data_IF_422257658358
#
_entry.id   IF_422257658358
#
_cell.length_a   1.000
_cell.length_b   1.000
_cell.length_c   1.000
_cell.angle_alpha   90.00
_cell.angle_beta   90.00
_cell.angle_gamma   90.00
#
_symmetry.space_group_name_H-M   'P 1'
#
loop_
_entity.id
_entity.type
_entity.pdbx_description
1 polymer ?
#
# COMPACT_ATOMS: atom_id res chain seq x y z
N UNK A 1 5.43 13.22 0.22
CA UNK A 1 5.97 14.02 2.12
C UNK A 1 4.70 13.59 2.35
N UNK A 2 4.19 13.16 3.57
CA UNK A 2 3.18 13.01 4.25
C UNK A 2 2.40 14.06 4.34
N UNK A 3 0.66 14.02 3.82
CA UNK A 3 -0.03 15.10 4.08
C UNK A 3 -0.14 15.82 5.39
N UNK A 4 0.33 15.46 6.54
CA UNK A 4 -0.28 15.44 7.69
C UNK A 4 0.99 15.47 8.74
N UNK A 5 1.93 15.84 8.41
CA UNK A 5 3.13 16.02 9.36
C UNK A 5 3.36 17.30 10.01
N UNK A 6 3.38 17.20 11.69
CA UNK A 6 3.74 18.12 12.42
C UNK A 6 5.03 17.83 12.74
N UNK A 7 5.58 18.69 14.00
CA UNK A 7 6.99 18.88 14.06
C UNK A 7 6.69 17.81 15.35
N UNK A 8 7.26 16.79 15.62
CA UNK A 8 7.57 16.04 17.14
C UNK A 8 7.05 14.50 16.61
N UNK A 9 6.39 14.29 15.30
CA UNK A 9 5.76 13.23 14.97
C UNK A 9 6.82 11.79 15.07
N UNK A 10 8.15 12.06 14.89
CA UNK A 10 8.80 11.05 14.99
C UNK A 10 8.89 10.64 13.67
N UNK A 11 8.57 11.38 12.72
CA UNK A 11 8.43 10.61 11.12
C UNK A 11 9.62 9.68 10.87
N UNK A 12 9.81 8.65 10.01
CA UNK A 12 11.07 7.99 9.95
C UNK A 12 11.38 7.43 11.11
N UNK A 13 11.03 6.99 12.23
CA UNK A 13 11.57 6.40 13.25
C UNK A 13 11.90 4.97 12.88
N UNK A 14 10.84 4.16 11.95
CA UNK A 14 11.04 2.95 11.58
C UNK A 14 10.27 2.81 10.11
N UNK A 15 11.41 2.25 9.13
CA UNK A 15 10.63 2.11 8.04
C UNK A 15 11.23 0.71 7.28
N UNK A 16 9.98 0.28 6.53
CA UNK A 16 9.89 -0.71 5.54
C UNK A 16 9.58 -0.80 4.49
N UNK A 17 10.13 -1.62 3.63
CA UNK A 17 9.94 -1.65 2.22
C UNK A 17 9.45 -3.13 1.42
N UNK A 18 8.83 -3.26 1.31
CA UNK A 18 7.70 -4.38 0.38
C UNK A 18 7.73 -4.14 -1.19
N UNK A 19 8.62 -4.90 -2.36
CA UNK A 19 8.75 -4.52 -3.61
C UNK A 19 8.44 -2.79 -3.08
N UNK A 20 7.90 -2.28 -4.57
CA UNK A 20 7.71 -0.66 -4.74
C UNK A 20 6.82 0.16 -3.74
N UNK A 21 6.39 -0.32 -2.50
CA UNK A 21 5.94 0.61 -1.03
C UNK A 21 7.05 0.73 -0.45
N UNK A 22 6.93 1.61 0.38
CA UNK A 22 8.11 1.97 1.78
C UNK A 22 6.70 2.52 2.81
N UNK A 23 6.72 1.43 4.00
CA UNK A 23 6.25 1.58 5.21
C UNK A 23 6.97 2.54 6.04
N UNK A 24 6.29 3.92 6.22
CA UNK A 24 7.44 4.80 7.73
C UNK A 24 6.16 5.14 8.69
N UNK A 25 7.06 4.54 9.66
CA UNK A 25 5.98 5.21 11.19
C UNK A 25 6.41 6.51 11.23
N UNK A 26 4.97 7.09 12.19
CA UNK A 26 5.76 8.21 13.23
C UNK A 26 4.65 8.19 13.90
N UNK A 27 5.63 7.48 15.52
CA UNK A 27 5.18 6.97 16.47
C UNK A 27 4.42 7.89 17.31
N UNK A 28 4.69 9.65 17.43
CA UNK A 28 4.28 10.59 18.16
C UNK A 28 3.44 11.27 17.49
N UNK A 29 2.78 10.57 17.02
CA UNK A 29 1.34 11.38 16.34
C UNK A 29 0.06 10.92 17.26
N UNK A 30 -0.84 11.92 17.50
CA UNK A 30 -2.26 11.89 17.65
C UNK A 30 -2.13 10.91 19.25
N UNK A 31 -1.49 11.85 19.96
CA UNK A 31 -0.83 11.75 21.45
C UNK A 31 -0.40 10.30 21.53
N UNK A 32 0.74 10.14 20.94
CA UNK A 32 1.83 9.07 21.01
C UNK A 32 0.78 7.82 20.59
N UNK A 33 -0.36 7.98 19.70
CA UNK A 33 -0.92 6.32 19.38
C UNK A 33 -0.38 6.14 18.51
N UNK A 34 0.40 7.02 17.67
CA UNK A 34 1.31 6.57 16.23
C UNK A 34 0.39 6.27 15.37
N UNK A 35 1.44 6.43 13.69
CA UNK A 35 0.56 6.01 12.69
C UNK A 35 2.15 5.56 11.60
N UNK A 36 1.17 4.89 10.81
CA UNK A 36 2.27 4.18 9.53
C UNK A 36 1.61 4.36 8.17
N UNK A 37 2.49 4.99 7.75
CA UNK A 37 1.89 5.69 6.52
C UNK A 37 2.92 4.86 5.03
N UNK A 38 2.16 4.78 4.04
CA UNK A 38 2.46 3.78 2.98
C UNK A 38 3.06 5.18 1.48
N UNK A 39 3.47 4.67 1.23
CA UNK A 39 4.28 5.39 -0.09
C UNK A 39 4.91 5.08 -1.21
N UNK A 40 4.61 4.93 -2.33
CA UNK A 40 4.85 4.99 -3.64
C UNK A 40 6.67 5.37 -3.51
N UNK A 41 7.20 3.86 -3.66
CA UNK A 41 9.07 4.03 -4.03
C UNK A 41 9.28 5.12 -5.00
N UNK A 42 8.22 4.73 -6.06
CA UNK A 42 9.22 5.36 -6.96
C UNK A 42 8.84 7.02 -7.82
N UNK A 43 7.42 6.58 -7.22
CA UNK A 43 7.16 8.96 -7.27
C UNK A 43 6.86 9.68 -5.77
N UNK A 44 7.27 8.48 -4.32
CA UNK A 44 7.24 9.41 -3.69
C UNK A 44 6.27 10.12 -2.75
N UNK A 45 4.92 9.71 -3.54
CA UNK A 45 3.16 9.95 -3.15
C UNK A 45 2.70 8.81 -1.29
N UNK A 46 2.22 9.37 -1.17
CA UNK A 46 2.01 9.00 -0.11
C UNK A 46 0.90 8.37 -0.75
N UNK A 47 0.17 6.87 -0.43
CA UNK A 47 -0.75 6.19 -0.68
C UNK A 47 -2.00 5.87 0.14
N UNK A 48 -1.63 5.69 1.61
CA UNK A 48 -2.55 5.19 2.32
C UNK A 48 -1.95 5.85 3.58
N UNK A 49 -2.65 5.98 4.95
CA UNK A 49 -2.57 6.67 6.44
C UNK A 49 -3.21 5.37 7.25
N UNK A 50 -2.37 4.26 7.57
CA UNK A 50 -2.74 3.27 8.93
C UNK A 50 -2.96 4.11 9.88
N UNK A 51 -4.13 4.03 9.98
CA UNK A 51 -4.27 4.21 12.05
C UNK A 51 -5.58 3.17 12.18
N UNK A 52 -5.02 1.79 12.99
CA UNK A 52 -6.16 1.10 13.68
C UNK A 52 -6.85 1.70 14.07
N UNK A 53 -8.52 1.20 14.17
CA UNK A 53 -9.35 1.57 15.00
C UNK A 53 -9.06 1.11 16.58
N UNK A 54 -8.96 2.06 17.31
CA UNK A 54 -9.61 1.50 18.81
C UNK A 54 -7.64 2.20 19.61
N UNK A 55 -6.68 2.25 18.88
CA UNK A 55 -5.38 3.02 19.43
C UNK A 55 -5.93 4.04 20.48
N UNK A 56 -5.42 3.87 21.43
CA UNK A 56 -4.89 5.02 22.61
C UNK A 56 -3.99 5.59 22.42
N UNK A 57 -3.67 7.08 23.49
CA UNK A 57 -2.84 7.90 23.69
C UNK A 57 -1.50 6.72 24.14
N UNK A 58 -0.62 6.72 23.69
CA UNK A 58 0.70 6.18 23.89
C UNK A 58 1.06 4.89 23.49
N UNK A 59 -0.28 4.35 22.63
CA UNK A 59 0.15 3.16 22.36
C UNK A 59 1.25 2.39 21.16
N UNK A 60 1.82 3.46 20.57
CA UNK A 60 2.87 3.33 19.47
C UNK A 60 3.21 2.74 18.22
N UNK A 61 1.76 2.96 17.74
CA UNK A 61 1.94 2.01 16.42
C UNK A 61 3.01 2.40 15.86
N UNK A 62 3.22 1.36 15.11
CA UNK A 62 4.77 1.72 14.16
C UNK A 62 6.00 1.55 15.05
N UNK A 63 5.56 1.16 16.49
CA UNK A 63 7.44 1.16 16.91
C UNK A 63 8.47 0.17 16.25
N UNK A 64 7.75 -0.80 15.76
CA UNK A 64 8.61 -1.78 14.88
C UNK A 64 7.29 -1.96 13.29
N UNK A 65 8.05 -2.30 12.14
CA UNK A 65 7.18 -2.31 10.91
C UNK A 65 8.07 -3.97 10.10
N UNK A 66 7.84 -4.78 10.31
CA UNK A 66 8.09 -5.82 9.07
C UNK A 66 6.89 -6.04 8.38
N UNK A 67 7.43 -6.37 6.55
CA UNK A 67 6.63 -7.03 5.60
C UNK A 67 7.48 -8.33 4.67
N UNK A 68 6.73 -8.62 4.41
CA UNK A 68 7.05 -9.64 3.87
C UNK A 68 5.68 -10.32 2.74
N UNK A 69 5.81 -10.34 1.19
CA UNK A 69 5.11 -10.74 0.28
C UNK A 69 3.72 -10.10 0.13
N UNK A 70 3.81 -8.86 0.56
CA UNK A 70 2.12 -8.17 0.97
C UNK A 70 1.66 -8.15 2.21
N UNK A 71 2.23 -8.94 3.14
CA UNK A 71 1.90 -8.83 4.24
C UNK A 71 2.82 -8.13 5.68
N UNK A 72 2.39 -6.86 6.14
CA UNK A 72 2.32 -6.35 6.97
C UNK A 72 2.43 -6.03 8.65
N UNK A 73 3.62 -6.77 9.01
CA UNK A 73 3.45 -6.98 10.58
C UNK A 73 3.68 -5.22 11.17
N UNK A 74 2.77 -4.54 11.85
CA UNK A 74 3.35 -3.59 12.51
C UNK A 74 3.05 -3.81 14.30
N UNK A 75 3.99 -3.29 14.88
CA UNK A 75 4.13 -3.49 17.03
C UNK A 75 3.54 -1.79 16.99
N UNK A 76 2.98 -2.10 18.29
CA UNK A 76 2.37 -1.15 18.61
C UNK A 76 2.54 -1.95 20.44
N UNK A 77 4.01 -1.28 20.94
CA UNK A 77 4.58 -2.04 21.86
C UNK A 77 4.28 -1.22 23.48
N UNK A 78 3.61 -0.07 23.73
CA UNK A 78 2.90 0.47 24.30
C UNK A 78 1.30 0.02 24.96
N UNK A 79 0.92 -0.66 23.86
CA UNK A 79 -0.55 -0.89 23.86
C UNK A 79 -0.91 -1.20 25.23
N UNK A 80 -1.84 -0.82 26.23
CA UNK A 80 -2.47 -1.25 27.66
C UNK A 80 -4.08 -2.37 27.32
N UNK A 81 -3.79 -3.26 27.41
CA UNK A 81 -4.56 -4.46 27.90
C UNK A 81 -5.75 -3.05 28.37
N UNK A 82 -7.35 -4.38 28.61
CA UNK A 82 -8.44 -3.75 29.15
C UNK A 82 -8.07 -2.98 30.73
N UNK A 83 -7.28 -4.20 31.53
CA UNK A 83 -6.81 -3.98 32.89
C UNK A 83 -5.63 -2.37 33.23
N UNK A 84 -5.22 -1.99 31.80
CA UNK A 84 -4.26 -0.95 31.99
C UNK A 84 -3.09 -1.81 32.10
N UNK A 85 -2.46 -2.38 31.67
CA UNK A 85 -1.13 -3.63 31.68
C UNK A 85 -0.40 -3.30 30.32
N UNK A 86 0.70 -2.84 30.14
CA UNK A 86 1.75 -2.56 29.12
C UNK A 86 1.99 -4.40 28.53
N UNK A 87 1.06 -4.65 26.96
CA UNK A 87 1.53 -6.02 26.49
C UNK A 87 1.47 -5.69 25.38
N UNK A 88 1.70 -4.50 24.88
CA UNK A 88 1.87 -4.83 23.20
C UNK A 88 0.96 -5.44 22.49
N UNK A 89 0.81 -4.89 21.18
CA UNK A 89 0.13 -5.63 19.95
C UNK A 89 0.78 -5.56 18.70
N UNK A 90 0.43 -6.88 17.62
CA UNK A 90 1.04 -6.41 16.53
C UNK A 90 -0.17 -6.23 15.70
N UNK A 91 -0.29 -6.02 14.94
CA UNK A 91 -1.23 -5.46 13.83
C UNK A 91 -0.92 -6.40 12.68
N UNK A 92 -1.90 -7.19 11.94
CA UNK A 92 -1.12 -7.41 10.66
C UNK A 92 -2.47 -6.36 9.43
N UNK A 93 -1.57 -6.57 8.41
CA UNK A 93 -2.49 -5.88 7.25
C UNK A 93 -2.05 -6.63 6.11
N UNK A 94 -2.53 -6.63 5.01
CA UNK A 94 -2.54 -7.08 4.16
C UNK A 94 -2.36 -6.13 2.67
N UNK A 95 -1.27 -5.79 2.04
CA UNK A 95 -1.36 -5.03 0.21
C UNK A 95 -1.77 -5.23 -0.14
N UNK A 96 -1.75 -6.39 -0.63
CA UNK A 96 -1.96 -7.07 -1.90
C UNK A 96 -3.31 -8.06 -1.88
N UNK A 97 -4.17 -7.53 -1.26
CA UNK A 97 -5.73 -8.21 -1.20
C UNK A 97 -6.50 -8.13 -2.56
N UNK A 98 -6.53 -9.15 -2.99
CA UNK A 98 -7.72 -9.31 -4.06
C UNK A 98 -9.26 -8.17 -3.46
N UNK A 99 -9.52 -8.82 -2.51
CA UNK A 99 -10.87 -8.38 -1.79
C UNK A 99 -11.25 -6.78 -1.63
N UNK A 100 -9.48 -5.95 -1.81
CA UNK A 100 -9.94 -4.60 -1.71
C UNK A 100 -9.68 -4.12 -3.18
N UNK A 101 -9.42 -4.65 -3.97
CA UNK A 101 -8.91 -4.02 -5.66
C UNK A 101 -10.42 -4.52 -6.36
N UNK A 102 -11.28 -5.53 -5.63
CA UNK A 102 -12.49 -5.85 -6.61
C UNK A 102 -13.34 -5.25 -6.51
N UNK A 103 -13.84 -4.10 -6.73
CA UNK A 103 -14.66 -3.12 -5.77
C UNK A 103 -15.91 -3.35 -6.02
N UNK A 104 -16.50 -3.85 -7.27
CA UNK A 104 -17.45 -3.98 -7.14
C UNK A 104 -17.98 -6.01 -7.22
N UNK A 105 -17.34 -6.57 -6.35
CA UNK A 105 -17.54 -7.83 -5.85
C UNK A 105 -17.93 -8.65 -6.98
N UNK A 106 -17.14 -8.63 -8.29
CA UNK A 106 -17.70 -10.17 -8.85
C UNK A 106 -16.85 -10.77 -8.80
N UNK A 107 -15.56 -10.70 -8.24
CA UNK A 107 -14.60 -12.16 -7.97
C UNK A 107 -13.57 -11.91 -8.95
N UNK A 108 -13.74 -10.97 -9.77
CA UNK A 108 -12.19 -10.78 -10.65
C UNK A 108 -11.98 -9.31 -10.12
N UNK A 109 -10.52 -9.26 -10.49
CA UNK A 109 -9.84 -7.40 -10.48
C UNK A 109 -9.72 -7.11 -12.02
N UNK A 110 -10.29 -6.55 -12.25
CA UNK A 110 -9.78 -6.14 -14.14
C UNK A 110 -10.13 -4.57 -14.25
N UNK A 111 -10.71 -4.76 -15.83
CA UNK A 111 -10.83 -2.86 -16.04
C UNK A 111 -12.08 -2.34 -15.10
N UNK A 112 -13.01 -3.47 -15.18
CA UNK A 112 -14.29 -2.67 -14.84
C UNK A 112 -14.58 -2.08 -13.21
N UNK A 113 -13.07 -2.66 -12.38
CA UNK A 113 -13.28 -2.08 -10.91
C UNK A 113 -12.64 -0.28 -11.22
N UNK A 114 -11.25 -0.47 -12.11
CA UNK A 114 -10.95 1.02 -11.97
C UNK A 114 -12.28 2.33 -12.90
N UNK A 115 -12.90 1.51 -13.62
CA UNK A 115 -14.29 1.82 -14.17
C UNK A 115 -14.69 2.20 -13.19
N UNK A 116 -15.38 1.75 -12.28
CA UNK A 116 -16.32 1.82 -11.33
C UNK A 116 -16.23 3.00 -10.35
N UNK A 117 -14.48 2.68 -9.95
CA UNK A 117 -13.85 4.12 -9.35
C UNK A 117 -13.74 5.04 -9.67
N UNK A 118 -13.64 5.24 -10.89
CA UNK A 118 -13.90 6.69 -11.81
C UNK A 118 -15.33 6.81 -11.82
N UNK A 119 -16.06 6.08 -11.99
CA UNK A 119 -17.63 6.89 -11.76
C UNK A 119 -17.79 7.26 -10.71
N UNK A 120 -18.17 6.61 -9.19
CA UNK A 120 -17.37 6.87 -8.12
C UNK A 120 -16.85 8.38 -8.14
N UNK A 121 -15.68 8.52 -8.29
CA UNK A 121 -14.94 9.65 -8.43
C UNK A 121 -15.75 10.95 -9.52
N UNK A 122 -15.95 10.54 -10.47
CA UNK A 122 -16.87 11.79 -11.30
C UNK A 122 -18.00 11.91 -10.78
N UNK A 123 -18.93 10.96 -10.00
CA UNK A 123 -20.07 11.26 -9.62
C UNK A 123 -20.24 11.98 -8.22
N UNK A 124 -19.06 12.08 -7.23
CA UNK A 124 -18.73 12.27 -5.79
C UNK A 124 -19.21 11.66 -5.23
N UNK A 125 -19.29 10.17 -5.57
CA UNK A 125 -19.81 9.49 -4.12
C UNK A 125 -19.52 9.56 -2.63
N UNK A 126 -20.30 9.22 -1.69
CA UNK A 126 -19.81 9.15 -0.37
C UNK A 126 -20.32 7.48 0.19
N UNK A 127 -20.01 6.95 -0.74
CA UNK A 127 -19.41 5.22 -0.87
C UNK A 127 -18.25 4.86 -0.18
N UNK A 128 -18.05 4.59 0.89
CA UNK A 128 -16.73 4.26 1.60
C UNK A 128 -16.57 2.79 1.38
N UNK A 129 -17.29 1.93 0.81
CA UNK A 129 -16.37 0.92 -0.18
C UNK A 129 -15.66 1.42 -1.38
N UNK A 130 -15.75 2.52 -1.94
CA UNK A 130 -14.41 2.74 -3.48
C UNK A 130 -13.52 3.66 -2.38
N UNK A 131 -13.74 3.91 -0.87
CA UNK A 131 -12.28 5.02 0.20
C UNK A 131 -11.42 3.78 0.39
N UNK A 132 -10.63 3.22 -0.92
CA UNK A 132 -9.31 2.05 -0.76
C UNK A 132 -8.18 3.00 0.30
N UNK A 133 -7.83 3.94 0.28
CA UNK A 133 -7.06 4.86 1.40
C UNK A 133 -7.39 4.84 2.48
N UNK A 134 -8.99 5.04 2.94
CA UNK A 134 -9.20 5.27 4.10
C UNK A 134 -9.60 6.40 4.94
N UNK A 135 -9.24 7.15 4.08
CA UNK A 135 -9.49 9.11 4.79
C UNK A 135 -10.93 9.51 4.49
N UNK A 136 -11.85 8.63 4.57
CA UNK A 136 -13.33 8.96 4.41
C UNK A 136 -14.03 10.19 3.55
N UNK A 137 -12.78 9.81 2.39
CA UNK A 137 -13.91 10.58 1.00
C UNK A 137 -13.01 9.63 -0.39
N UNK A 138 -14.67 9.47 -1.18
CA UNK A 138 -13.66 9.15 -2.19
C UNK A 138 -13.35 9.95 -3.33
N UNK A 139 -12.13 9.70 -4.24
CA UNK A 139 -11.78 11.03 -4.47
C UNK A 139 -10.38 9.99 -5.47
N UNK A 140 -9.40 11.07 -6.72
CA UNK A 140 -8.50 10.05 -6.96
C UNK A 140 -7.41 9.60 -6.74
N UNK A 141 -6.93 9.80 -5.19
CA UNK A 141 -6.30 9.14 -4.31
C UNK A 141 -6.89 7.78 -4.46
N UNK A 142 -7.71 7.23 -4.41
CA UNK A 142 -8.26 5.73 -4.08
C UNK A 142 -8.05 5.11 -5.47
N UNK A 143 -7.82 5.60 -6.81
CA UNK A 143 -7.89 5.27 -7.84
C UNK A 143 -6.21 4.92 -7.61
N UNK A 144 -5.40 6.19 -7.00
CA UNK A 144 -4.07 5.84 -7.10
C UNK A 144 -3.50 4.71 -6.53
N UNK A 145 -4.07 4.14 -5.16
CA UNK A 145 -3.80 3.06 -4.51
C UNK A 145 -4.08 1.68 -5.35
N UNK A 146 -5.81 2.10 -5.91
CA UNK A 146 -5.62 0.99 -7.22
C UNK A 146 -4.86 0.18 -7.85
N UNK A 147 -4.31 1.54 -8.71
CA UNK A 147 -3.50 1.33 -9.54
C UNK A 147 -1.70 0.97 -9.16
N UNK A 148 -1.36 1.67 -8.07
CA UNK A 148 -0.12 1.94 -7.79
C UNK A 148 0.26 0.76 -6.80
N UNK A 149 -0.60 0.45 -5.75
CA UNK A 149 -0.57 -0.51 -4.56
C UNK A 149 -1.24 -1.79 -5.29
N UNK A 150 -2.46 -2.01 -5.49
CA UNK A 150 -2.76 -3.42 -5.23
C UNK A 150 -2.56 -3.93 -6.65
N UNK A 151 -2.53 -3.20 -8.26
CA UNK A 151 -2.42 -4.06 -9.53
C UNK A 151 -0.64 -3.76 -9.96
N UNK A 152 -0.20 -3.14 -9.06
CA UNK A 152 1.31 -2.93 -9.14
C UNK A 152 1.20 -2.35 -10.58
N UNK A 153 0.33 -1.62 -11.21
CA UNK A 153 0.62 -1.08 -13.16
C UNK A 153 0.77 0.77 -12.50
N UNK A 154 0.57 1.08 -13.83
CA UNK A 154 0.67 2.45 -13.73
C UNK A 154 -0.59 3.30 -14.58
N UNK A 155 -0.50 4.39 -14.34
CA UNK A 155 -1.45 5.13 -15.42
C UNK A 155 -1.00 5.18 -16.49
N UNK A 156 -2.26 4.74 -17.33
CA UNK A 156 -2.39 5.03 -18.91
C UNK A 156 -1.87 3.34 -19.55
N UNK A 157 -1.51 2.17 -18.37
CA UNK A 157 -1.47 0.70 -18.85
C UNK A 157 -3.25 0.11 -19.28
N UNK A 158 -3.70 0.44 -20.22
CA UNK A 158 -4.70 0.59 -21.01
C UNK A 158 -5.60 -1.00 -20.59
N UNK A 159 -4.54 -1.74 -20.92
CA UNK A 159 -4.71 -3.26 -20.81
C UNK A 159 -4.96 -4.51 -19.98
N UNK A 160 -3.59 -3.19 -19.03
CA UNK A 160 -3.69 -3.56 -17.43
C UNK A 160 -2.63 -5.13 -17.53
N UNK A 161 -1.73 -5.03 -18.91
CA UNK A 161 -0.73 -6.01 -18.54
C UNK A 161 0.60 -5.72 -17.72
N UNK A 162 1.12 -4.45 -16.84
CA UNK A 162 2.11 -4.08 -15.84
C UNK A 162 2.93 -2.93 -16.48
N UNK A 163 2.56 -3.03 -17.93
CA UNK A 163 3.59 -1.73 -18.73
C UNK A 163 2.61 -0.98 -19.89
N UNK A 164 2.66 0.38 -18.73
CA UNK A 164 2.33 1.73 -20.03
C UNK A 164 3.34 1.83 -20.86
N UNK A 165 2.72 1.66 -22.15
CA UNK A 165 3.73 1.27 -23.41
C UNK A 165 3.06 1.91 -24.77
N UNK A 166 3.42 1.49 -26.14
CA UNK A 166 2.58 1.86 -27.32
C UNK A 166 1.43 1.35 -27.28
N UNK A 167 1.41 -0.61 -26.91
CA UNK A 167 0.30 -1.18 -27.45
C UNK A 167 -0.97 -0.47 -26.15
N UNK A 168 -0.31 0.03 -24.98
CA UNK A 168 -1.67 0.57 -24.53
C UNK A 168 -2.88 1.95 -25.22
N UNK A 169 -1.79 2.69 -26.01
CA UNK A 169 -1.96 3.64 -26.83
C UNK A 169 -2.65 3.62 -27.97
N UNK A 170 -1.85 1.82 -28.54
CA UNK A 170 -3.09 1.23 -29.63
C UNK A 170 -4.49 0.65 -29.32
N UNK A 171 -4.63 0.35 -28.05
CA UNK A 171 -6.04 -0.01 -27.12
C UNK A 171 -6.36 1.36 -27.59
N UNK A 172 -6.67 2.61 -26.72
CA UNK A 172 -7.37 3.37 -26.79
C UNK A 172 -7.78 3.98 -27.65
N UNK A 173 -6.75 4.46 -28.71
CA UNK A 173 -6.37 5.17 -30.17
C UNK A 173 -7.59 4.30 -31.20
N UNK A 174 -7.67 2.69 -31.32
CA UNK A 174 -8.44 2.00 -31.74
C UNK A 174 -10.24 1.84 -30.75
N UNK A 175 -10.33 2.16 -29.49
CA UNK A 175 -11.87 2.69 -29.61
C UNK A 175 -12.07 3.93 -30.29
N UNK A 176 -11.59 4.64 -30.56
CA UNK A 176 -11.87 5.87 -31.28
C UNK A 176 -11.99 7.05 -30.45
N UNK A 177 -12.49 6.86 -29.40
CA UNK A 177 -13.32 8.18 -28.47
C UNK A 177 -12.16 9.28 -27.54
N UNK A 178 -11.00 9.54 -28.66
CA UNK A 178 -10.13 10.71 -28.31
C UNK A 178 -10.67 11.80 -28.80
N UNK A 179 -10.86 12.68 -28.12
CA UNK A 179 -11.51 14.05 -28.09
C UNK A 179 -12.93 14.17 -29.47
N UNK A 180 -13.32 13.03 -29.24
CA UNK A 180 -15.15 12.92 -30.20
C UNK A 180 -15.80 13.47 -29.86
N UNK A 181 -16.01 14.87 -28.84
CA UNK A 181 -17.04 15.69 -28.85
C UNK A 181 -18.51 14.66 -28.10
N UNK A 182 -18.12 13.32 -27.85
CA UNK A 182 -18.99 12.64 -26.67
C UNK A 182 -18.57 13.36 -25.21
N UNK A 183 -19.41 13.08 -24.59
CA UNK A 183 -19.32 13.12 -22.90
C UNK A 183 -19.55 11.81 -22.15
N UNK A 184 -18.76 11.31 -20.94
CA UNK A 184 -19.43 10.94 -20.21
C UNK A 184 -18.49 8.96 -20.84
N UNK A 185 -18.39 8.96 -21.79
CA UNK A 185 -18.11 7.55 -22.92
C UNK A 185 -17.17 6.90 -23.06
N UNK A 186 -16.26 7.72 -22.41
CA UNK A 186 -14.82 6.40 -21.87
C UNK A 186 -14.39 5.79 -20.94
N UNK A 187 -14.42 4.87 -20.70
CA UNK A 187 -13.52 3.72 -19.76
C UNK A 187 -12.11 4.27 -19.60
N UNK A 188 -11.64 3.53 -18.74
CA UNK A 188 -9.95 2.92 -18.78
C UNK A 188 -9.43 2.33 -19.88
N UNK A 189 -10.05 1.11 -20.29
CA UNK A 189 -9.68 0.77 -21.73
C UNK A 189 -10.08 1.79 -22.99
N UNK A 190 -10.32 3.03 -22.60
CA UNK A 190 -10.49 3.79 -23.61
C UNK A 190 -10.00 4.92 -23.96
N UNK A 191 -9.23 5.24 -22.30
CA UNK A 191 -8.20 6.00 -22.55
C UNK A 191 -8.74 7.23 -21.17
N UNK A 192 -9.99 7.22 -20.11
CA UNK A 192 -9.75 7.82 -19.40
C UNK A 192 -9.40 7.22 -18.32
N UNK A 193 -8.23 8.03 -18.30
CA UNK A 193 -6.98 7.76 -17.27
C UNK A 193 -7.47 9.02 -15.68
N UNK A 194 -7.49 9.86 -16.59
CA UNK A 194 -7.47 10.86 -15.14
C UNK A 194 -8.99 10.90 -14.07
N UNK A 195 -9.96 10.01 -14.84
CA UNK A 195 -11.39 9.58 -14.48
C UNK A 195 -12.85 10.71 -14.73
N UNK A 196 -12.48 11.38 -15.33
CA UNK A 196 -13.61 12.46 -16.11
C UNK A 196 -14.43 11.74 -16.67
N UNK A 197 -14.15 10.84 -17.49
CA UNK A 197 -15.12 9.98 -18.42
C UNK A 197 -14.89 10.16 -19.94
N UNK A 198 -13.39 11.08 -20.02
CA UNK A 198 -13.47 11.15 -21.49
C UNK A 198 -12.42 11.09 -21.64
N UNK A 199 -12.11 10.40 -23.22
CA UNK A 199 -10.55 10.68 -23.36
C UNK A 199 -10.16 11.87 -23.98
N UNK A 200 -9.32 12.36 -23.20
CA UNK A 200 -8.74 13.96 -24.26
C UNK A 200 -7.12 13.70 -24.16
N UNK A 201 -6.75 14.64 -24.31
CA UNK A 201 -5.45 15.28 -23.94
C UNK A 201 -5.45 15.39 -22.98
N UNK A 202 -6.28 15.62 -22.03
CA UNK A 202 -5.93 15.96 -20.51
C UNK A 202 -5.45 14.51 -19.53
N UNK A 203 -5.98 13.66 -20.44
CA UNK A 203 -5.84 12.52 -19.68
C UNK A 203 -4.15 11.71 -20.40
N UNK A 204 -3.61 12.14 -21.35
CA UNK A 204 -2.91 11.50 -21.86
C UNK A 204 -1.41 12.73 -21.21
N UNK A 205 -1.36 13.90 -20.74
CA UNK A 205 -0.60 14.68 -19.87
C UNK A 205 -0.93 14.13 -18.39
N UNK A 206 -2.14 13.52 -18.08
CA UNK A 206 -2.14 13.60 -16.57
C UNK A 206 -1.28 12.36 -16.46
N UNK A 207 -1.46 11.09 -17.26
CA UNK A 207 -0.65 9.87 -17.52
C UNK A 207 1.09 9.86 -17.16
N UNK A 208 1.74 11.03 -18.66
CA UNK A 208 2.95 11.30 -18.69
C UNK A 208 3.26 12.91 -17.10
N UNK A 209 2.34 12.83 -16.61
CA UNK A 209 2.71 13.78 -15.67
C UNK A 209 3.04 12.28 -14.29
N UNK A 210 2.02 11.70 -14.24
CA UNK A 210 1.95 10.21 -13.50
C UNK A 210 3.63 9.06 -13.35
N UNK A 211 3.77 9.33 -15.01
CA UNK A 211 4.99 8.77 -15.02
C UNK A 211 4.75 7.51 -15.58
N UNK A 212 5.65 6.80 -15.89
CA UNK A 212 5.66 5.04 -15.98
C UNK A 212 5.81 4.59 -17.73
N UNK A 213 5.92 5.61 -18.35
CA UNK A 213 5.61 5.14 -19.70
C UNK A 213 7.29 4.58 -20.51
N UNK A 214 7.65 3.45 -20.68
CA UNK A 214 8.52 2.10 -20.89
C UNK A 214 9.22 2.17 -20.14
N UNK A 215 8.64 2.00 -18.74
CA UNK A 215 9.27 1.40 -17.26
C UNK A 215 8.90 -0.09 -17.18
N UNK A 216 9.63 -0.74 -16.61
CA UNK A 216 9.76 -2.34 -16.38
C UNK A 216 8.66 -2.35 -15.67
N UNK A 217 7.48 -3.65 -15.27
CA UNK A 217 6.25 -3.86 -14.56
C UNK A 217 6.67 -3.52 -13.10
N UNK A 218 5.59 -2.59 -12.20
CA UNK A 218 5.92 -2.82 -10.47
C UNK A 218 6.60 -3.94 -10.09
N UNK A 219 7.06 -4.03 -9.29
CA UNK A 219 7.78 -5.04 -8.66
C UNK A 219 6.75 -5.22 -7.37
N UNK A 220 6.32 -6.16 -7.77
CA UNK A 220 4.95 -6.85 -6.21
C UNK A 220 5.80 -7.11 -5.44
N UNK A 221 5.96 -7.07 -4.01
CA UNK A 221 6.49 -7.39 -3.38
C UNK A 221 7.38 -8.78 -3.41
N UNK A 222 8.78 -8.79 -3.33
CA UNK A 222 9.36 -9.91 -3.38
C UNK A 222 10.01 -10.29 -2.26
N UNK A 223 10.25 -11.44 -2.15
CA UNK A 223 10.67 -11.90 -0.38
C UNK A 223 12.93 -11.49 -0.75
N UNK A 224 12.62 -10.36 0.23
CA UNK A 224 14.34 -10.62 0.85
C UNK A 224 14.69 -11.71 1.43
N UNK A 225 15.55 -12.21 0.85
CA UNK A 225 16.60 -13.32 1.56
C UNK A 225 17.36 -12.45 2.28
N UNK A 226 16.57 -12.47 3.85
CA UNK A 226 17.38 -11.80 5.19
C UNK A 226 18.84 -11.78 5.03
N UNK A 227 19.57 -11.52 5.05
CA UNK A 227 21.40 -11.60 5.04
C UNK A 227 21.84 -11.81 6.83
N UNK A 228 20.56 -12.32 7.84
CA UNK A 228 21.12 -12.76 9.20
C UNK A 228 20.46 -13.94 9.63
N UNK A 229 19.70 -14.70 9.06
CA UNK A 229 19.29 -15.81 9.42
C UNK A 229 20.29 -17.05 10.11
N UNK A 230 21.45 -16.54 9.43
CA UNK A 230 22.52 -18.16 9.35
C UNK A 230 23.78 -18.03 10.24
N UNK A 231 23.81 -16.82 10.95
CA UNK A 231 25.00 -16.64 11.97
C UNK A 231 24.46 -16.84 13.33
N UNK A 232 22.94 -16.47 13.65
CA UNK A 232 22.70 -16.53 15.18
C UNK A 232 22.50 -17.84 15.81
N UNK A 233 22.49 -19.01 14.44
CA UNK A 233 22.26 -20.26 14.85
C UNK A 233 23.36 -20.99 15.35
N UNK A 234 24.78 -20.43 14.91
CA UNK A 234 25.80 -21.21 15.19
C UNK A 234 26.84 -20.25 16.85
N UNK A 235 25.99 -19.70 17.34
CA UNK A 235 26.66 -19.29 18.64
C UNK A 235 25.63 -19.52 20.30
N UNK A 236 24.63 -20.69 19.94
CA UNK A 236 24.00 -20.92 20.94
C UNK A 236 24.16 -22.56 21.25
N UNK A 237 25.54 -23.30 20.33
CA UNK A 237 25.80 -24.38 21.10
C UNK A 237 26.83 -24.78 21.53
N UNK A 238 27.60 -23.91 22.42
CA UNK A 238 28.89 -24.14 23.45
C UNK A 238 27.73 -24.26 25.04
N UNK A 239 26.93 -23.61 25.18
CA UNK A 239 26.09 -23.92 26.84
C UNK A 239 25.58 -24.84 26.92
N UNK A 240 25.00 -25.58 26.22
CA UNK A 240 24.41 -27.25 26.23
C UNK A 240 25.31 -28.45 26.89
N UNK A 241 25.98 -28.13 26.40
CA UNK A 241 27.25 -29.57 26.24
C UNK A 241 27.39 -29.44 27.61
N UNK A 242 27.74 -28.37 28.36
CA UNK A 242 28.64 -28.41 30.38
C UNK A 242 27.41 -28.63 31.21
N UNK A 243 25.86 -28.39 30.73
CA UNK A 243 24.86 -28.79 31.81
C UNK A 243 24.28 -30.43 31.98
N UNK A 244 25.06 -31.08 31.24
CA UNK A 244 24.96 -32.66 31.00
C UNK A 244 25.80 -33.41 32.00
N UNK A 245 26.84 -32.72 32.60
CA UNK A 245 28.00 -33.72 33.02
C UNK A 245 28.24 -33.53 34.40
N UNK A 246 27.66 -33.07 35.36
CA UNK A 246 27.27 -32.82 36.95
C UNK A 246 25.81 -33.54 37.56
N UNK A 247 26.30 -35.07 37.68
CA UNK A 247 25.56 -35.70 38.91
C UNK A 247 26.41 -36.66 39.84
N UNK A 248 26.27 -36.64 41.33
CA UNK A 248 26.82 -36.73 41.93
C UNK A 248 28.49 -37.82 42.53
N UNK A 249 28.93 -37.74 43.03
CA UNK A 249 30.13 -38.84 44.08
C UNK A 249 29.41 -38.98 45.22
N UNK A 250 28.86 -40.27 45.45
CA UNK A 250 28.75 -41.44 46.62
C UNK A 250 30.15 -41.26 47.56
N UNK A 251 30.11 -40.93 49.17
CA UNK A 251 30.49 -41.66 49.81
C UNK A 251 29.82 -41.81 50.95
#
# INVERSE_FOLDING_TARGET
>A
MADDRAQGDEFGDTVAIDGDLVFVSAGEVGDDAGAVYIFDRMTGIQLIRLTPQGLKADDKFGSSISSDNGIVVIGADDDLTPEGIRSGLAYLFNVNTTELADVNDDGVVDVADIDDLSQAFASGSEDLSFDLNHNGVVDGRDREVWVRALQHTYFGDANLDGVFNNDDFVTVFVAGEYEDDAAGNSGWSEGDWDGDGDFTSGDIVAVFIAGGYLQTPRESATAVPEPTGLIVALLAMPSLWNRCRRSPRLS
#
